data_IF_460696218085
#
_entry.id   IF_460696218085
#
_cell.length_a   1.000
_cell.length_b   1.000
_cell.length_c   1.000
_cell.angle_alpha   90.00
_cell.angle_beta   90.00
_cell.angle_gamma   90.00
#
_symmetry.space_group_name_H-M   'P 1'
#
loop_
_entity.id
_entity.type
_entity.pdbx_description
1 polymer ?
#
# COMPACT_ATOMS: atom_id res chain seq x y z
N UNK A 1 18.93 -46.27 -54.19
CA UNK A 1 17.63 -46.11 -53.16
C UNK A 1 18.07 -44.83 -52.74
N UNK A 2 17.21 -43.51 -53.24
CA UNK A 2 17.22 -42.11 -52.32
C UNK A 2 15.19 -42.26 -51.75
N UNK A 3 16.42 -42.27 -50.05
CA UNK A 3 15.43 -41.57 -49.11
C UNK A 3 15.54 -40.40 -49.03
N UNK A 4 14.66 -39.52 -49.02
CA UNK A 4 14.65 -37.76 -48.81
C UNK A 4 13.44 -38.00 -47.74
N UNK A 5 14.13 -37.91 -46.43
CA UNK A 5 13.43 -37.40 -45.15
C UNK A 5 13.14 -36.19 -44.68
N UNK A 6 12.17 -35.42 -45.32
CA UNK A 6 12.21 -34.20 -45.08
C UNK A 6 11.84 -33.89 -43.52
N UNK A 7 12.81 -33.32 -42.57
CA UNK A 7 12.54 -32.64 -41.14
C UNK A 7 11.99 -31.41 -40.78
N UNK A 8 10.57 -31.35 -40.59
CA UNK A 8 9.91 -30.32 -40.15
C UNK A 8 10.67 -29.60 -38.99
N UNK A 9 11.01 -28.84 -38.75
CA UNK A 9 11.66 -27.76 -37.46
C UNK A 9 10.49 -26.60 -37.36
N UNK A 10 9.90 -27.18 -36.35
CA UNK A 10 8.57 -26.11 -36.11
C UNK A 10 9.64 -25.71 -34.55
N UNK A 11 9.85 -24.42 -34.94
CA UNK A 11 10.34 -23.24 -33.98
C UNK A 11 9.39 -22.59 -33.14
N UNK A 12 8.98 -22.98 -31.76
CA UNK A 12 8.70 -22.48 -30.79
C UNK A 12 8.92 -21.22 -30.53
N UNK A 13 9.52 -19.99 -30.81
CA UNK A 13 9.36 -18.83 -30.26
C UNK A 13 8.46 -18.78 -29.08
N UNK A 14 8.74 -18.58 -27.54
CA UNK A 14 8.38 -18.39 -26.86
C UNK A 14 8.06 -17.29 -26.47
N UNK A 15 7.22 -16.43 -27.00
CA UNK A 15 6.68 -15.02 -26.52
C UNK A 15 7.06 -15.06 -24.77
N UNK A 16 8.49 -14.93 -24.39
CA UNK A 16 8.57 -13.89 -23.34
C UNK A 16 8.05 -12.73 -23.42
N UNK A 17 6.34 -12.21 -22.82
CA UNK A 17 5.76 -11.29 -22.51
C UNK A 17 6.41 -11.05 -21.17
N UNK A 18 6.91 -9.92 -21.40
CA UNK A 18 7.48 -9.35 -19.99
C UNK A 18 5.93 -8.72 -19.41
N UNK A 19 5.53 -8.90 -17.81
CA UNK A 19 4.76 -8.67 -16.96
C UNK A 19 5.19 -7.16 -16.36
N UNK A 20 5.23 -6.48 -16.99
CA UNK A 20 5.64 -5.21 -15.89
C UNK A 20 4.02 -4.67 -16.25
N UNK A 21 3.01 -5.23 -15.06
CA UNK A 21 1.93 -4.23 -14.56
C UNK A 21 2.46 -2.80 -13.93
N UNK A 22 3.06 -1.97 -14.77
CA UNK A 22 3.50 -0.42 -14.04
C UNK A 22 1.95 0.03 -13.44
N UNK A 23 2.29 0.26 -12.85
CA UNK A 23 1.02 0.75 -11.75
C UNK A 23 1.82 2.25 -11.78
N UNK A 24 0.98 3.29 -12.49
CA UNK A 24 1.15 4.48 -12.52
C UNK A 24 1.25 4.93 -11.03
N UNK A 25 2.23 6.21 -10.48
CA UNK A 25 1.93 6.70 -8.98
C UNK A 25 0.75 7.69 -9.08
N UNK A 26 0.39 7.17 -8.01
CA UNK A 26 -0.72 8.21 -7.60
C UNK A 26 -1.03 9.43 -6.97
N UNK A 27 -1.29 10.44 -7.13
CA UNK A 27 -1.04 11.51 -6.55
C UNK A 27 -2.44 12.23 -5.48
N UNK A 28 -3.33 11.56 -5.18
CA UNK A 28 -4.15 12.00 -4.41
C UNK A 28 -4.85 10.01 -4.20
N UNK A 29 -5.23 10.14 -2.76
CA UNK A 29 -6.04 9.31 -2.08
C UNK A 29 -7.14 9.07 -2.49
N UNK A 30 -7.89 7.65 -3.22
CA UNK A 30 -8.86 7.53 -3.18
C UNK A 30 -9.66 7.63 -1.75
N UNK A 31 -9.43 7.16 -0.84
CA UNK A 31 -10.00 6.79 0.56
C UNK A 31 -10.28 8.33 1.35
N UNK A 32 -9.45 9.27 1.37
CA UNK A 32 -9.06 9.93 2.20
C UNK A 32 -9.15 11.42 1.09
N UNK A 33 -9.07 11.70 0.04
CA UNK A 33 -8.57 12.58 -0.72
C UNK A 33 -7.70 13.85 -0.65
N UNK A 34 -7.12 13.20 0.51
CA UNK A 34 -5.21 13.68 0.59
C UNK A 34 -4.37 13.52 -0.62
N UNK A 35 -4.00 15.22 -0.37
CA UNK A 35 -2.51 14.63 -1.23
C UNK A 35 -1.16 13.86 -0.80
N UNK A 36 -0.75 13.03 -1.80
CA UNK A 36 -0.08 11.90 -1.89
C UNK A 36 1.60 12.45 -2.25
N UNK A 37 2.59 11.98 -1.14
CA UNK A 37 3.72 12.62 -1.85
C UNK A 37 4.35 11.57 -2.81
N UNK A 38 4.95 12.21 -3.82
CA UNK A 38 5.27 11.64 -4.96
C UNK A 38 6.49 10.54 -5.40
N UNK A 39 5.62 9.29 -5.87
CA UNK A 39 5.70 8.01 -6.02
C UNK A 39 5.05 6.97 -5.04
N UNK A 40 3.99 7.51 -4.59
CA UNK A 40 3.53 6.28 -3.83
C UNK A 40 2.23 5.52 -4.97
N UNK A 41 2.27 4.29 -5.11
CA UNK A 41 1.66 3.52 -5.93
C UNK A 41 0.97 2.52 -4.96
N UNK A 42 -0.28 2.60 -5.17
CA UNK A 42 -1.92 2.23 -4.76
C UNK A 42 -1.53 0.30 -5.28
N UNK A 43 -1.74 -0.22 -4.45
CA UNK A 43 -1.72 -1.57 -4.37
C UNK A 43 -3.18 -2.11 -4.22
N UNK A 44 -3.73 -2.76 -5.71
CA UNK A 44 -5.14 -3.19 -5.73
C UNK A 44 -5.38 -4.86 -6.03
N UNK A 45 -4.06 -5.47 -5.56
CA UNK A 45 -4.42 -6.63 -5.78
C UNK A 45 -4.38 -7.43 -4.38
N UNK A 46 -5.91 -7.93 -5.00
CA UNK A 46 -6.40 -8.59 -3.55
C UNK A 46 -5.42 -9.51 -2.80
N UNK A 47 -4.72 -10.41 -3.16
CA UNK A 47 -3.62 -11.44 -2.52
C UNK A 47 -2.65 -10.71 -1.85
N UNK A 48 -2.13 -9.71 -2.77
CA UNK A 48 -1.01 -8.85 -1.86
C UNK A 48 -1.76 -8.18 -1.02
N UNK A 49 -2.95 -7.44 -0.73
CA UNK A 49 -3.41 -6.96 0.36
C UNK A 49 -3.59 -7.70 1.46
N UNK A 50 -4.49 -9.14 1.27
CA UNK A 50 -5.25 -9.41 2.09
C UNK A 50 -4.55 -10.05 3.75
N UNK A 51 -3.08 -10.44 3.91
CA UNK A 51 -2.71 -10.13 5.15
C UNK A 51 -2.68 -8.94 5.69
N UNK A 52 -2.36 -7.89 4.93
CA UNK A 52 -2.12 -6.32 5.68
C UNK A 52 -3.83 -5.84 6.14
N UNK A 53 -4.35 -6.02 4.78
CA UNK A 53 -6.44 -5.44 5.27
C UNK A 53 -6.48 -6.81 6.57
N UNK A 54 -6.25 -7.73 7.03
CA UNK A 54 -6.78 -8.36 8.06
C UNK A 54 -5.98 -7.48 9.72
N UNK A 55 -4.83 -7.19 9.67
CA UNK A 55 -4.20 -6.50 10.43
C UNK A 55 -5.47 -4.97 10.87
N UNK A 56 -4.91 -4.26 9.57
CA UNK A 56 -6.06 -2.86 9.24
C UNK A 56 -7.04 -3.04 10.04
N UNK A 57 -8.07 -4.12 10.06
CA UNK A 57 -9.21 -4.40 10.50
C UNK A 57 -9.11 -4.36 12.06
N UNK A 58 -8.08 -5.35 12.80
CA UNK A 58 -7.71 -5.38 14.05
C UNK A 58 -7.68 -4.20 14.29
N UNK A 59 -7.36 -3.53 13.58
CA UNK A 59 -6.82 -1.67 14.68
C UNK A 59 -7.94 -0.91 14.27
N UNK A 60 -8.85 -1.02 13.36
CA UNK A 60 -10.24 -0.59 13.85
C UNK A 60 -11.17 -1.32 14.79
N UNK A 61 -10.74 -2.55 14.82
CA UNK A 61 -11.83 -2.80 15.92
C UNK A 61 -10.99 -2.53 17.71
N UNK A 62 -9.80 -2.10 17.47
CA UNK A 62 -9.19 -1.77 18.59
C UNK A 62 -10.00 -0.12 18.40
N UNK A 63 -10.17 0.37 17.68
CA UNK A 63 -11.07 1.92 17.36
C UNK A 63 -12.03 2.25 18.10
N UNK A 64 -13.11 0.69 18.05
CA UNK A 64 -13.97 0.48 18.42
C UNK A 64 -15.29 0.79 17.21
N UNK A 65 -14.46 0.34 16.30
CA UNK A 65 -15.73 0.09 14.77
C UNK A 65 -15.49 -0.95 13.88
N UNK A 66 -15.68 -0.84 12.90
CA UNK A 66 -15.66 -1.37 11.63
C UNK A 66 -14.70 -0.92 10.21
N UNK A 67 -14.05 -1.81 9.62
CA UNK A 67 -13.57 -1.38 8.71
C UNK A 67 -13.80 -1.83 7.50
N UNK A 68 -14.53 -0.19 6.95
CA UNK A 68 -15.37 -0.84 5.41
C UNK A 68 -14.51 -0.85 4.04
N UNK A 69 -14.00 0.37 4.09
CA UNK A 69 -12.62 0.14 2.67
C UNK A 69 -11.81 1.02 3.25
N UNK A 70 -10.51 0.10 2.58
CA UNK A 70 -9.18 -0.10 2.55
C UNK A 70 -8.40 0.81 1.64
N UNK A 71 -7.49 1.07 1.65
CA UNK A 71 -6.62 1.52 0.54
C UNK A 71 -5.36 1.26 0.82
N UNK A 72 -4.51 0.99 0.06
CA UNK A 72 -3.13 0.38 0.10
C UNK A 72 -2.11 1.06 -0.61
N UNK A 73 -0.87 2.25 -0.23
CA UNK A 73 -0.17 2.72 -0.60
C UNK A 73 1.52 2.26 -0.54
N UNK A 74 2.29 2.38 -1.69
CA UNK A 74 3.79 1.95 -1.66
C UNK A 74 4.26 3.38 -1.97
N UNK A 75 5.08 3.36 -1.19
CA UNK A 75 6.71 3.96 -1.57
C UNK A 75 8.09 3.36 -2.24
N UNK A 76 8.35 2.80 -3.04
CA UNK A 76 9.36 1.49 -3.35
C UNK A 76 10.74 2.36 -3.45
N UNK A 77 10.68 3.50 -3.20
CA UNK A 77 11.94 4.57 -2.64
C UNK A 77 11.21 5.76 -2.40
N UNK A 78 12.72 6.41 -1.64
CA UNK A 78 12.05 7.45 -0.35
C UNK A 78 12.79 7.28 0.97
N UNK A 79 13.06 8.34 1.83
CA UNK A 79 12.92 8.29 3.01
C UNK A 79 11.73 8.11 3.90
N UNK A 80 11.27 7.26 4.68
CA UNK A 80 10.70 7.42 5.33
C UNK A 80 10.03 8.41 5.73
N UNK A 81 10.93 9.07 6.61
CA UNK A 81 10.45 10.45 7.49
C UNK A 81 10.12 11.39 6.49
N UNK A 82 11.24 11.77 5.27
CA UNK A 82 10.58 12.74 4.73
C UNK A 82 9.19 12.51 3.90
N UNK A 83 8.71 11.12 3.90
CA UNK A 83 7.23 10.99 3.18
C UNK A 83 6.70 10.88 4.18
N UNK A 84 6.57 10.79 5.29
CA UNK A 84 5.68 11.41 6.67
C UNK A 84 6.02 12.48 6.78
N UNK A 85 6.62 13.47 6.83
CA UNK A 85 6.68 14.87 7.07
C UNK A 85 5.95 15.50 5.88
N UNK A 86 5.68 14.87 4.83
CA UNK A 86 5.05 15.58 3.33
C UNK A 86 3.73 15.04 3.22
N UNK A 87 3.39 14.02 4.38
CA UNK A 87 1.63 13.57 4.65
C UNK A 87 1.20 14.20 5.62
N UNK A 88 1.93 14.59 6.66
CA UNK A 88 1.02 15.32 7.85
C UNK A 88 0.90 16.55 7.53
N UNK A 89 1.49 17.73 6.62
CA UNK A 89 0.74 19.34 5.83
C UNK A 89 -0.48 18.57 5.60
N UNK A 90 -0.56 18.12 4.49
CA UNK A 90 -2.11 17.71 3.94
C UNK A 90 -3.03 16.98 5.21
N UNK A 91 -2.75 15.96 5.86
CA UNK A 91 -3.41 15.69 6.78
C UNK A 91 -4.48 16.51 8.10
N UNK A 92 -3.00 17.32 8.43
CA UNK A 92 -3.37 18.73 9.33
C UNK A 92 -4.29 19.60 8.19
N UNK A 93 -3.84 20.04 7.36
CA UNK A 93 -4.75 20.67 6.48
C UNK A 93 -6.56 20.56 5.96
N UNK A 94 -6.43 19.01 6.04
CA UNK A 94 -7.77 18.83 5.81
C UNK A 94 -8.29 18.10 7.45
N UNK A 95 -8.08 18.89 8.25
CA UNK A 95 -8.81 19.04 9.90
C UNK A 95 -8.55 17.99 10.61
N UNK A 96 -7.54 16.71 10.15
CA UNK A 96 -7.69 15.54 11.12
C UNK A 96 -6.47 15.28 12.35
N UNK A 97 -7.19 14.67 13.53
CA UNK A 97 -5.99 14.88 14.09
C UNK A 97 -5.09 13.24 14.20
N UNK A 98 -4.15 13.21 14.50
CA UNK A 98 -3.44 12.06 14.23
C UNK A 98 -2.71 11.69 15.80
N UNK A 99 -3.69 9.91 16.16
CA UNK A 99 -3.25 9.60 17.53
C UNK A 99 -2.14 8.60 17.60
N UNK A 100 -0.92 8.19 17.94
CA UNK A 100 -0.09 6.89 17.79
C UNK A 100 -0.99 5.59 18.82
N UNK A 101 -1.25 4.65 18.01
CA UNK A 101 -2.06 3.90 18.46
C UNK A 101 -0.88 3.03 19.80
N UNK A 102 0.03 2.24 18.35
CA UNK A 102 0.91 1.36 18.86
C UNK A 102 2.21 1.47 18.07
N UNK A 103 3.40 1.50 18.58
CA UNK A 103 4.57 1.32 17.41
C UNK A 103 5.71 0.61 17.80
N UNK A 104 6.36 -0.13 17.30
CA UNK A 104 7.49 -1.62 17.38
C UNK A 104 8.35 -1.74 16.02
N UNK A 105 9.26 -2.99 16.42
CA UNK A 105 10.29 -2.83 15.64
C UNK A 105 9.55 -4.58 15.10
N UNK A 106 9.09 -4.52 13.44
CA UNK A 106 9.52 -6.06 13.10
C UNK A 106 10.28 -6.81 13.38
N UNK A 107 11.66 -6.52 12.75
CA UNK A 107 12.84 -7.04 12.85
C UNK A 107 13.89 -5.87 12.91
N UNK A 108 15.30 -6.38 13.01
CA UNK A 108 16.42 -5.44 13.17
C UNK A 108 16.36 -3.62 11.75
N UNK A 109 15.44 -3.87 10.69
CA UNK A 109 15.38 -3.23 9.54
C UNK A 109 14.10 -2.58 9.31
N UNK A 110 13.20 -2.97 9.96
CA UNK A 110 11.84 -2.79 9.24
C UNK A 110 11.42 -2.40 10.90
N UNK A 111 10.09 -1.56 11.07
CA UNK A 111 9.23 -0.68 12.25
C UNK A 111 8.03 -0.53 11.35
N UNK A 112 6.74 -0.90 12.49
CA UNK A 112 5.42 -0.34 12.41
C UNK A 112 5.22 0.67 13.30
N UNK A 113 4.14 1.46 12.81
CA UNK A 113 3.16 2.25 13.69
C UNK A 113 1.79 2.33 13.01
N UNK A 114 1.01 1.92 14.36
CA UNK A 114 -0.71 2.31 14.55
C UNK A 114 -0.73 3.76 14.49
N UNK A 115 -2.09 3.85 13.59
CA UNK A 115 -2.57 4.94 14.56
C UNK A 115 -3.85 5.45 14.15
N UNK A 116 -4.41 6.34 14.62
CA UNK A 116 -5.53 6.79 14.35
C UNK A 116 -5.95 7.83 13.80
N UNK A 117 -6.66 8.05 12.67
CA UNK A 117 -6.73 9.57 11.95
C UNK A 117 -8.42 10.33 11.94
N UNK A 118 -8.48 10.85 12.93
CA UNK A 118 -9.67 11.14 13.46
C UNK A 118 -10.19 12.62 12.85
N UNK A 119 -11.66 12.71 12.80
CA UNK A 119 -12.25 14.10 12.45
C UNK A 119 -13.33 14.42 12.98
N UNK A 120 -13.88 15.90 12.38
CA UNK A 120 -15.82 15.98 13.10
C UNK A 120 -16.19 14.82 12.43
N UNK A 121 -15.88 14.09 10.98
CA UNK A 121 -16.57 13.44 10.02
C UNK A 121 -16.35 12.40 10.10
N UNK A 122 -14.70 12.52 9.75
CA UNK A 122 -14.66 10.76 8.91
C UNK A 122 -13.35 10.40 10.30
N UNK A 123 -13.54 8.73 10.26
CA UNK A 123 -12.27 7.87 11.23
C UNK A 123 -11.65 7.18 10.25
N UNK A 124 -10.07 6.98 10.46
CA UNK A 124 -9.52 5.91 9.92
C UNK A 124 -8.28 5.75 10.71
N UNK A 125 -8.37 3.80 10.64
CA UNK A 125 -7.49 3.47 11.10
C UNK A 125 -6.05 3.32 10.37
N UNK A 126 -5.02 3.27 10.57
CA UNK A 126 -3.48 3.83 9.81
C UNK A 126 -2.84 2.59 10.06
N UNK A 127 -1.94 2.37 9.27
CA UNK A 127 -0.94 1.22 9.69
C UNK A 127 0.17 1.48 9.13
N UNK A 128 1.35 2.21 8.92
CA UNK A 128 2.40 2.83 8.38
C UNK A 128 3.83 1.16 8.70
N UNK A 129 4.18 1.22 7.56
CA UNK A 129 5.34 -0.24 7.72
C UNK A 129 6.88 0.37 7.18
N UNK A 130 7.79 0.50 7.57
CA UNK A 130 8.91 1.41 6.86
C UNK A 130 9.79 -0.09 7.39
N UNK A 131 10.43 -0.16 6.18
CA UNK A 131 11.11 -1.54 5.56
C UNK A 131 12.50 -1.32 4.89
N UNK A 132 13.27 -2.21 4.89
CA UNK A 132 14.40 -1.97 3.29
C UNK A 132 14.05 -1.55 1.93
N UNK A 133 12.73 -1.89 1.90
CA UNK A 133 12.43 -2.56 0.27
C UNK A 133 11.36 -1.08 0.08
N UNK A 134 11.30 -0.28 0.94
CA UNK A 134 10.30 0.91 1.09
C UNK A 134 9.41 1.07 1.86
N UNK A 135 8.34 2.39 1.83
CA UNK A 135 7.15 2.40 2.85
C UNK A 135 5.66 1.65 2.72
N UNK A 136 5.07 1.44 2.97
CA UNK A 136 3.89 0.75 3.25
C UNK A 136 2.65 1.18 3.97
N UNK A 137 1.73 2.31 3.41
CA UNK A 137 0.55 2.64 4.51
C UNK A 137 -0.36 2.11 3.97
N UNK A 138 -1.33 1.48 4.41
CA UNK A 138 -2.41 1.18 4.56
C UNK A 138 -3.34 1.55 5.85
N UNK A 139 -4.54 1.94 5.23
CA UNK A 139 -5.68 2.94 6.07
C UNK A 139 -6.96 2.74 5.69
N UNK A 140 -8.04 2.59 6.42
CA UNK A 140 -9.66 2.17 6.07
C UNK A 140 -10.27 3.43 6.89
N UNK A 141 -11.53 3.67 6.17
CA UNK A 141 -12.33 3.91 7.25
C UNK A 141 -13.24 3.37 8.04
N UNK A 142 -13.38 4.05 9.49
CA UNK A 142 -13.73 2.97 10.69
C UNK A 142 -14.90 3.82 10.87
N UNK A 143 -15.84 2.89 10.91
CA UNK A 143 -17.61 3.15 11.40
C UNK A 143 -18.14 2.37 12.41
N UNK A 144 -18.76 2.77 12.94
CA UNK A 144 -19.16 2.62 14.40
C UNK A 144 -20.94 2.31 14.29
#
# INVERSE_FOLDING_TARGET
MKNKLSFFLVTAALCLTPFAAATDAVTVSNLTGLKLPAGAIEVTDEKATTPFNQYLVDVAEQMGGDCEYSEFLVWLKGDPKDIANKLAGPIVSAGYQVEDLDAGDIDSSSTYEEFAMTSKKDNYAGVWVDGPDGVVLGWCNVKK
#
